data_IF_509909965989
#
_entry.id   IF_509909965989
#
_cell.length_a   1.000
_cell.length_b   1.000
_cell.length_c   1.000
_cell.angle_alpha   90.00
_cell.angle_beta   90.00
_cell.angle_gamma   90.00
#
_symmetry.space_group_name_H-M   'P 1'
#
loop_
_entity.id
_entity.type
_entity.pdbx_description
1 polymer ?
#
# COMPACT_ATOMS: atom_id res chain seq x y z
N UNK A 1 5.54 -2.83 -11.41
CA UNK A 1 4.78 -3.34 -10.86
C UNK A 1 5.68 -3.15 -9.75
N UNK A 2 5.30 -2.63 -8.61
CA UNK A 2 6.51 -2.46 -7.28
C UNK A 2 5.96 -3.86 -6.52
N UNK A 3 4.91 -4.65 -5.98
CA UNK A 3 5.19 -5.90 -5.47
C UNK A 3 5.19 -6.81 -5.95
N UNK A 4 6.65 -7.55 -5.44
CA UNK A 4 6.70 -8.93 -6.22
C UNK A 4 5.69 -10.14 -5.03
N UNK A 5 5.26 -10.43 -5.86
CA UNK A 5 4.04 -11.94 -5.07
C UNK A 5 4.14 -12.03 -3.97
N UNK A 6 3.69 -10.51 -3.38
CA UNK A 6 3.15 -10.41 -2.23
C UNK A 6 1.71 -10.16 -2.07
N UNK A 7 1.43 -11.21 -0.91
CA UNK A 7 -0.38 -10.06 -0.13
C UNK A 7 -0.05 -9.48 0.50
N UNK A 8 0.58 -8.82 0.46
CA UNK A 8 0.30 -7.05 1.36
C UNK A 8 0.72 -5.85 0.86
N UNK A 9 -0.21 -4.77 1.22
CA UNK A 9 0.46 -3.48 1.09
C UNK A 9 0.75 -3.18 2.32
N UNK A 10 2.91 -2.42 2.06
CA UNK A 10 3.11 -1.42 2.65
C UNK A 10 2.98 -0.38 2.54
N UNK A 11 2.07 0.59 3.43
CA UNK A 11 2.15 2.49 3.49
C UNK A 11 3.58 2.55 4.26
N UNK A 12 4.45 3.41 3.75
CA UNK A 12 5.27 4.36 4.19
C UNK A 12 5.13 5.22 4.02
N UNK A 13 5.29 6.51 5.14
CA UNK A 13 5.79 7.51 5.70
C UNK A 13 7.23 8.08 4.72
N UNK A 14 6.80 9.13 3.90
CA UNK A 14 8.06 9.75 2.99
C UNK A 14 8.93 10.67 4.01
N UNK A 15 9.32 10.56 4.73
CA UNK A 15 10.30 11.19 5.01
C UNK A 15 12.04 11.83 4.70
N UNK A 16 12.32 13.15 4.57
CA UNK A 16 13.60 13.51 4.10
C UNK A 16 14.31 13.29 5.46
N UNK A 17 15.01 12.86 5.37
CA UNK A 17 16.87 12.39 5.85
C UNK A 17 17.11 13.65 6.35
N UNK A 18 17.63 13.72 7.31
CA UNK A 18 19.17 14.59 7.54
C UNK A 18 19.89 14.32 6.90
N UNK A 19 20.97 15.41 7.02
CA UNK A 19 22.64 14.85 6.38
C UNK A 19 23.26 13.36 7.56
N UNK A 20 23.50 12.47 6.89
CA UNK A 20 23.91 11.61 8.05
C UNK A 20 23.32 10.95 8.81
N UNK A 21 21.90 10.89 8.87
CA UNK A 21 21.34 9.99 9.31
C UNK A 21 20.54 8.82 8.89
N UNK A 22 20.69 7.79 9.84
CA UNK A 22 20.45 6.49 8.90
C UNK A 22 18.95 6.06 9.38
N UNK A 23 17.95 6.51 8.39
CA UNK A 23 16.62 6.17 8.86
C UNK A 23 16.25 4.83 8.18
N UNK A 24 16.04 3.87 9.34
CA UNK A 24 15.13 2.88 9.15
C UNK A 24 14.04 2.47 9.14
N UNK A 25 13.64 2.16 7.92
CA UNK A 25 11.95 3.04 7.02
C UNK A 25 10.98 1.46 7.21
N UNK A 26 10.65 1.55 8.19
CA UNK A 26 9.36 0.68 8.69
C UNK A 26 8.29 1.23 8.09
N UNK A 27 6.92 0.03 7.65
CA UNK A 27 5.87 0.12 7.32
C UNK A 27 5.08 1.07 8.53
N UNK A 28 4.05 1.93 8.14
CA UNK A 28 3.42 2.62 9.21
C UNK A 28 2.40 2.02 9.45
N UNK A 29 1.63 1.28 8.18
CA UNK A 29 0.47 0.44 8.07
C UNK A 29 0.73 -0.63 7.00
N UNK A 30 0.42 -1.92 7.16
CA UNK A 30 0.63 -3.27 6.72
C UNK A 30 -0.80 -3.19 6.25
N UNK A 31 -1.83 -3.47 5.07
CA UNK A 31 -2.87 -4.57 4.95
C UNK A 31 -2.60 -5.87 4.56
N UNK A 32 -3.19 -7.00 4.85
CA UNK A 32 -2.95 -7.97 4.47
C UNK A 32 -4.41 -8.33 3.73
N UNK A 33 -4.08 -9.56 2.68
CA UNK A 33 -5.08 -10.07 1.33
C UNK A 33 -5.20 -10.99 1.55
N UNK A 34 -6.09 -12.23 1.46
CA UNK A 34 -6.59 -13.52 1.15
C UNK A 34 -5.45 -14.50 -0.22
N UNK A 35 -4.98 -13.05 -1.17
CA UNK A 35 -4.03 -13.98 -1.96
C UNK A 35 -2.83 -13.11 -2.48
N UNK A 36 -2.35 -13.28 -3.72
CA UNK A 36 -1.40 -12.06 -3.87
C UNK A 36 -1.08 -11.32 -4.94
N UNK A 37 -1.14 -10.06 -5.00
CA UNK A 37 -1.77 -9.38 -5.77
C UNK A 37 -0.87 -8.72 -6.62
N UNK A 38 -1.86 -8.99 -8.30
CA UNK A 38 -1.40 -8.99 -9.28
C UNK A 38 -1.39 -7.84 -9.92
N UNK A 39 -2.52 -6.71 -9.83
CA UNK A 39 -2.46 -5.71 -10.02
C UNK A 39 -2.98 -4.28 -9.19
N UNK A 40 -2.58 -3.16 -9.24
CA UNK A 40 -3.58 -1.97 -8.33
C UNK A 40 -3.79 -0.98 -9.20
N UNK A 41 -4.45 0.24 -9.18
CA UNK A 41 -4.49 0.98 -9.55
C UNK A 41 -5.07 2.37 -8.62
N UNK A 42 -4.86 3.75 -9.19
CA UNK A 42 -4.94 4.29 -8.18
C UNK A 42 -5.91 5.71 -8.76
N UNK A 43 -6.45 6.46 -8.25
CA UNK A 43 -7.89 6.67 -8.64
C UNK A 43 -7.11 8.51 -9.02
N UNK A 44 -7.09 9.18 -10.12
CA UNK A 44 -6.49 10.31 -10.20
C UNK A 44 -6.39 11.65 -8.66
N UNK A 45 -7.49 11.42 -7.96
CA UNK A 45 -7.21 12.54 -6.73
C UNK A 45 -6.53 11.39 -5.16
N UNK A 46 -6.02 10.12 -5.99
CA UNK A 46 -5.35 9.68 -4.88
C UNK A 46 -6.22 9.04 -4.26
N UNK A 47 -7.87 9.42 -3.45
CA UNK A 47 -8.30 8.92 -2.30
C UNK A 47 -8.27 7.63 -2.46
N UNK A 48 -8.80 7.04 -3.37
CA UNK A 48 -9.31 5.73 -3.62
C UNK A 48 -7.73 4.97 -4.55
N UNK A 49 -7.56 3.51 -3.56
CA UNK A 49 -7.10 2.66 -4.60
C UNK A 49 -7.70 0.98 -4.52
N UNK A 50 -7.58 0.79 -5.83
CA UNK A 50 -8.09 -0.59 -6.37
C UNK A 50 -6.92 -1.46 -6.11
N UNK A 51 -7.19 -2.74 -5.96
CA UNK A 51 -6.16 -3.91 -5.73
C UNK A 51 -6.58 -4.96 -6.16
N UNK A 52 -6.52 -5.60 -7.35
CA UNK A 52 -6.33 -6.90 -8.22
C UNK A 52 -5.49 -8.38 -7.41
N UNK A 53 -6.29 -9.35 -6.72
CA UNK A 53 -5.82 -10.25 -6.29
C UNK A 53 -6.08 -11.81 -7.31
N UNK A 54 -4.81 -12.66 -7.05
CA UNK A 54 -4.84 -13.58 -7.85
C UNK A 54 -5.90 -14.66 -8.11
N UNK A 55 -7.13 -14.46 -7.02
CA UNK A 55 -8.31 -15.37 -6.78
C UNK A 55 -9.42 -14.55 -7.76
N UNK A 56 -8.96 -13.78 -8.20
CA UNK A 56 -9.88 -12.89 -8.98
C UNK A 56 -10.62 -11.65 -7.90
N UNK A 57 -10.47 -11.69 -6.90
CA UNK A 57 -11.03 -10.91 -6.15
C UNK A 57 -10.18 -9.35 -6.47
N UNK A 58 -11.37 -8.08 -6.26
CA UNK A 58 -10.97 -6.90 -6.25
C UNK A 58 -11.21 -6.29 -4.96
N UNK A 59 -10.34 -6.04 -4.63
CA UNK A 59 -10.53 -4.80 -3.46
C UNK A 59 -10.16 -3.50 -3.45
N UNK A 60 -11.14 -2.58 -2.69
CA UNK A 60 -11.64 -0.89 -3.16
C UNK A 60 -10.97 -0.28 -2.23
N UNK A 61 -9.84 0.69 -1.90
CA UNK A 61 -9.68 0.98 -0.47
C UNK A 61 -10.41 2.59 -0.60
N UNK A 62 -11.14 3.54 0.28
CA UNK A 62 -10.43 5.01 0.35
C UNK A 62 -9.74 4.84 1.79
N UNK A 63 -8.56 5.27 0.99
CA UNK A 63 -7.26 6.07 1.56
C UNK A 63 -7.43 7.09 3.02
N UNK A 64 -8.25 7.99 3.00
CA UNK A 64 -8.46 9.14 3.61
C UNK A 64 -9.12 8.19 5.17
N UNK A 65 -10.45 7.20 4.38
CA UNK A 65 -11.44 7.02 5.67
C UNK A 65 -10.54 5.74 6.28
N UNK A 66 -9.67 4.71 5.79
CA UNK A 66 -8.80 3.35 5.86
C UNK A 66 -7.95 3.76 6.81
N UNK A 67 -7.90 5.17 7.43
CA UNK A 67 -6.58 5.69 8.34
C UNK A 67 -7.52 5.73 9.54
N UNK A 68 -7.75 5.78 9.79
CA UNK A 68 -9.07 6.72 10.55
C UNK A 68 -9.16 5.55 12.04
N UNK A 69 -8.21 5.66 13.18
CA UNK A 69 -8.18 4.74 14.11
C UNK A 69 -9.34 5.05 14.97
#
# INVERSE_FOLDING_TARGET
VWWSDSPHICHYVLIKPGKGENLEVKPEYVWPFTSNIICSSVSPCTTYLAVGLTNGNIVLWNRQLGLHK
#
